data_IF_902481094353
#
_entry.id   IF_902481094353
#
_cell.length_a   1.000
_cell.length_b   1.000
_cell.length_c   1.000
_cell.angle_alpha   90.00
_cell.angle_beta   90.00
_cell.angle_gamma   90.00
#
_symmetry.space_group_name_H-M   'P 1'
#
loop_
_entity.id
_entity.type
_entity.pdbx_description
1 polymer ?
#
# COMPACT_ATOMS: atom_id res chain seq x y z
N UNK A 1 2.60 -6.39 3.03
CA UNK A 1 3.82 -6.83 2.03
C UNK A 1 3.81 -8.59 2.51
N UNK A 2 3.45 -9.03 3.63
CA UNK A 2 3.84 -10.29 4.25
C UNK A 2 3.35 -11.05 3.82
N UNK A 3 2.15 -11.15 3.63
CA UNK A 3 1.31 -12.18 3.03
C UNK A 3 1.11 -12.83 1.75
N UNK A 4 2.06 -11.78 0.97
CA UNK A 4 2.50 -12.18 -0.39
C UNK A 4 3.83 -13.02 -0.51
N UNK A 5 4.88 -12.35 0.37
CA UNK A 5 5.90 -12.91 0.68
C UNK A 5 5.63 -14.90 1.35
N UNK A 6 4.84 -14.63 1.99
CA UNK A 6 4.80 -15.86 2.48
C UNK A 6 4.28 -16.90 1.47
N UNK A 7 3.14 -16.43 0.91
CA UNK A 7 2.90 -17.35 -0.40
C UNK A 7 3.83 -17.85 -1.44
N UNK A 8 4.85 -17.16 -1.31
CA UNK A 8 5.56 -17.40 -2.37
C UNK A 8 6.69 -18.01 -1.99
N UNK A 9 7.34 -18.08 -0.50
CA UNK A 9 8.59 -18.63 0.12
C UNK A 9 7.75 -20.16 -0.01
N UNK A 10 6.30 -20.56 0.12
CA UNK A 10 5.67 -21.76 0.71
C UNK A 10 6.26 -22.68 -0.78
N UNK A 11 6.01 -22.15 -1.72
CA UNK A 11 6.67 -23.19 -3.20
C UNK A 11 7.86 -22.99 -3.66
N UNK A 12 8.12 -24.08 -4.48
CA UNK A 12 9.56 -23.93 -5.66
C UNK A 12 9.53 -22.74 -6.19
N UNK A 13 10.82 -22.35 -6.13
CA UNK A 13 11.52 -20.90 -7.05
C UNK A 13 10.42 -21.26 -8.61
N UNK A 14 10.17 -22.14 -9.43
CA UNK A 14 9.72 -22.50 -10.66
C UNK A 14 8.19 -21.88 -10.60
N UNK A 15 7.49 -22.83 -9.69
CA UNK A 15 5.90 -22.46 -9.54
C UNK A 15 6.10 -21.16 -8.92
N UNK A 16 6.67 -20.56 -7.89
CA UNK A 16 6.70 -18.92 -7.44
C UNK A 16 6.98 -17.97 -8.32
N UNK A 17 7.79 -18.11 -9.36
CA UNK A 17 7.86 -17.75 -10.48
C UNK A 17 6.69 -17.86 -11.29
N UNK A 18 5.83 -18.26 -12.08
CA UNK A 18 4.96 -19.15 -12.71
C UNK A 18 3.80 -18.38 -11.80
N UNK A 19 3.48 -18.59 -10.64
CA UNK A 19 2.72 -18.05 -10.02
C UNK A 19 2.83 -16.11 -9.81
N UNK A 20 3.90 -15.35 -9.64
CA UNK A 20 4.01 -13.81 -10.42
C UNK A 20 3.49 -13.51 -11.50
N UNK A 21 4.05 -14.37 -12.38
CA UNK A 21 3.52 -14.10 -13.59
C UNK A 21 2.46 -13.56 -13.96
N UNK A 22 2.04 -15.07 -13.87
CA UNK A 22 0.16 -14.88 -14.16
C UNK A 22 -0.47 -14.45 -13.14
N UNK A 23 0.24 -13.61 -12.01
CA UNK A 23 -0.66 -12.80 -10.93
C UNK A 23 -0.40 -11.06 -11.54
N UNK A 24 0.76 -10.95 -12.43
CA UNK A 24 0.96 -9.80 -13.00
C UNK A 24 0.14 -9.49 -14.18
N UNK A 25 0.05 -10.94 -14.99
CA UNK A 25 -0.72 -11.05 -16.00
C UNK A 25 -2.21 -10.64 -15.82
N UNK A 26 -2.98 -11.25 -14.45
CA UNK A 26 -4.17 -10.93 -14.12
C UNK A 26 -4.69 -9.63 -13.28
N UNK A 27 -3.33 -8.57 -12.74
CA UNK A 27 -3.70 -7.38 -12.41
C UNK A 27 -3.60 -6.37 -13.92
N UNK A 28 -3.46 -6.50 -15.15
CA UNK A 28 -4.26 -5.91 -16.38
C UNK A 28 -5.68 -6.14 -16.26
N UNK A 29 -6.10 -6.89 -16.10
CA UNK A 29 -7.21 -7.56 -16.07
C UNK A 29 -8.02 -6.34 -14.66
N UNK A 30 -7.41 -6.25 -13.24
CA UNK A 30 -8.23 -5.81 -12.70
C UNK A 30 -8.77 -4.10 -12.91
N UNK A 31 -8.49 -2.65 -13.13
CA UNK A 31 -8.81 -1.68 -13.81
C UNK A 31 -10.39 -2.15 -14.58
N UNK A 32 -10.41 -3.41 -15.30
CA UNK A 32 -11.74 -3.53 -15.93
C UNK A 32 -12.76 -3.69 -14.89
N UNK A 33 -12.30 -4.74 -14.18
CA UNK A 33 -13.36 -5.48 -13.28
C UNK A 33 -13.59 -4.47 -12.11
N UNK A 34 -12.82 -3.44 -11.75
CA UNK A 34 -12.83 -2.61 -10.44
C UNK A 34 -13.13 -1.30 -10.62
N UNK A 35 -12.38 -0.33 -11.99
CA UNK A 35 -12.48 0.89 -12.16
C UNK A 35 -13.37 1.01 -13.31
N UNK A 36 -13.54 0.68 -14.15
CA UNK A 36 -14.54 0.40 -15.59
C UNK A 36 -16.04 0.90 -15.04
N UNK A 37 -16.50 -0.25 -14.13
CA UNK A 37 -17.55 0.08 -13.45
C UNK A 37 -17.74 1.20 -11.99
N UNK A 38 -16.95 2.06 -11.86
CA UNK A 38 -16.57 3.13 -11.19
C UNK A 38 -17.15 3.85 -12.16
N UNK A 39 -16.25 4.25 -13.59
CA UNK A 39 -16.42 5.00 -14.45
C UNK A 39 -18.32 5.03 -15.21
N UNK A 40 -18.80 3.59 -15.40
CA UNK A 40 -19.85 3.87 -15.80
C UNK A 40 -21.30 4.36 -14.79
N UNK A 41 -20.47 4.10 -13.10
CA UNK A 41 -21.64 4.39 -12.15
C UNK A 41 -21.48 6.05 -12.41
N UNK A 42 -20.43 6.70 -12.52
CA UNK A 42 -20.10 8.18 -13.02
C UNK A 42 -21.37 8.68 -14.15
N UNK A 43 -21.23 8.18 -15.22
CA UNK A 43 -22.08 8.33 -16.13
C UNK A 43 -23.62 7.79 -15.82
N UNK A 44 -23.99 7.30 -15.61
CA UNK A 44 -25.40 7.07 -15.46
C UNK A 44 -25.63 7.59 -13.76
N UNK A 45 -24.66 8.47 -13.15
CA UNK A 45 -25.03 9.61 -12.23
C UNK A 45 -25.53 10.67 -12.53
N UNK A 46 -24.75 10.67 -13.75
CA UNK A 46 -25.00 12.12 -14.78
C UNK A 46 -25.92 12.36 -15.06
N UNK A 47 -26.59 10.83 -15.71
CA UNK A 47 -28.09 10.79 -16.52
C UNK A 47 -29.01 10.82 -15.41
N UNK A 48 -29.03 10.71 -13.93
CA UNK A 48 -30.42 10.90 -12.96
C UNK A 48 -30.21 9.70 -12.15
N UNK A 49 -29.38 8.57 -12.39
CA UNK A 49 -29.48 7.41 -11.82
C UNK A 49 -28.73 7.31 -10.08
N UNK A 50 -29.13 6.62 -9.53
CA UNK A 50 -28.30 6.49 -8.17
C UNK A 50 -28.11 7.83 -7.07
N UNK A 51 -28.88 8.91 -7.16
CA UNK A 51 -28.39 10.02 -7.05
C UNK A 51 -28.67 9.70 -4.86
N UNK A 52 -29.85 9.03 -5.17
CA UNK A 52 -30.05 8.68 -3.32
C UNK A 52 -29.16 7.69 -2.45
N UNK A 53 -28.74 6.96 -3.67
CA UNK A 53 -28.09 5.60 -3.62
C UNK A 53 -26.67 6.06 -2.69
N UNK A 54 -26.03 6.70 -3.58
CA UNK A 54 -25.02 7.31 -3.64
C UNK A 54 -24.50 8.69 -2.12
N UNK A 55 -25.98 8.78 -1.60
CA UNK A 55 -25.53 10.06 -0.63
C UNK A 55 -25.67 9.71 1.04
N UNK A 56 -24.29 10.08 1.47
CA UNK A 56 -24.22 9.90 2.88
C UNK A 56 -25.52 10.30 3.65
N UNK A 57 -25.26 9.85 4.85
CA UNK A 57 -26.28 10.77 5.92
C UNK A 57 -26.16 11.66 6.61
N UNK A 58 -25.91 12.45 6.21
CA UNK A 58 -24.95 13.90 5.76
C UNK A 58 -26.21 14.82 4.34
N UNK A 59 -26.15 14.18 3.36
CA UNK A 59 -26.77 14.45 2.52
C UNK A 59 -26.07 15.33 0.92
N UNK A 60 -24.11 14.31 1.42
CA UNK A 60 -23.35 14.66 0.76
C UNK A 60 -23.30 13.44 -0.36
N UNK A 61 -22.37 13.30 -1.69
CA UNK A 61 -22.34 12.77 -2.27
C UNK A 61 -20.94 12.07 -1.91
N UNK A 62 -21.18 10.29 -1.65
CA UNK A 62 -20.00 9.84 -1.76
C UNK A 62 -19.93 9.05 -2.25
N UNK A 63 -18.41 9.36 -3.54
CA UNK A 63 -17.96 8.20 -4.15
C UNK A 63 -18.11 7.09 -4.33
N UNK A 64 -17.20 6.90 -2.79
CA UNK A 64 -16.89 5.20 -2.24
C UNK A 64 -18.41 4.41 -2.24
N UNK A 65 -19.38 4.71 -2.69
CA UNK A 65 -20.24 4.26 -2.69
C UNK A 65 -21.27 3.80 -4.29
N UNK A 66 -20.23 4.39 -5.10
CA UNK A 66 -20.43 3.55 -6.60
C UNK A 66 -20.93 2.39 -6.87
N UNK A 67 -20.26 1.64 -5.94
CA UNK A 67 -19.67 0.39 -6.81
C UNK A 67 -21.00 -0.57 -6.18
N UNK A 68 -21.38 -0.27 -4.77
CA UNK A 68 -22.54 -0.42 -4.09
C UNK A 68 -23.94 -0.56 -5.03
N UNK A 69 -23.81 0.68 -5.41
CA UNK A 69 -25.39 1.68 -6.11
C UNK A 69 -25.28 0.48 -7.76
N UNK A 70 -24.58 0.59 -8.26
CA UNK A 70 -24.38 -0.44 -9.31
C UNK A 70 -25.14 -1.52 -9.08
N UNK A 71 -24.79 -1.76 -7.96
CA UNK A 71 -25.24 -3.74 -8.12
C UNK A 71 -26.52 -3.69 -7.55
N UNK A 72 -27.78 -2.19 -8.06
CA UNK A 72 -29.52 -2.33 -7.70
C UNK A 72 -29.43 -2.95 -9.19
N UNK A 73 -28.77 -2.50 -9.94
CA UNK A 73 -28.73 -3.29 -11.23
C UNK A 73 -29.13 -4.58 -11.90
N UNK A 74 -28.88 -5.13 -10.86
CA UNK A 74 -28.63 -6.85 -10.90
C UNK A 74 -29.64 -7.45 -10.44
N UNK A 75 -30.36 -8.31 -11.35
CA UNK A 75 -32.05 -9.34 -10.90
C UNK A 75 -32.11 -9.34 -9.38
N UNK A 76 -33.23 -9.64 -9.06
CA UNK A 76 -33.10 -10.44 -7.62
C UNK A 76 -32.67 -11.61 -7.43
N UNK A 77 -31.96 -11.62 -6.55
CA UNK A 77 -31.43 -13.21 -6.64
C UNK A 77 -29.31 -13.10 -6.75
N UNK A 78 -28.99 -12.67 -8.30
CA UNK A 78 -28.35 -12.00 -8.09
C UNK A 78 -27.51 -10.46 -7.69
N UNK A 79 -28.34 -10.13 -7.40
CA UNK A 79 -27.90 -8.71 -5.96
C UNK A 79 -27.12 -9.41 -5.00
N UNK A 80 -28.32 -10.76 -4.35
CA UNK A 80 -27.89 -11.50 -3.33
C UNK A 80 -26.72 -12.25 -2.91
N UNK A 81 -26.14 -12.80 -4.08
CA UNK A 81 -24.84 -13.64 -4.55
C UNK A 81 -23.90 -12.28 -4.44
N UNK A 82 -23.97 -11.22 -5.20
CA UNK A 82 -23.05 -10.20 -5.45
C UNK A 82 -22.80 -9.59 -4.04
N UNK A 83 -23.96 -9.14 -3.07
CA UNK A 83 -23.52 -9.23 -1.21
C UNK A 83 -22.62 -10.10 -0.87
N UNK A 84 -23.33 -11.40 -0.99
CA UNK A 84 -22.39 -12.52 -0.21
C UNK A 84 -21.06 -12.41 -0.41
N UNK A 85 -21.32 -12.64 -1.79
CA UNK A 85 -19.52 -12.73 -2.48
C UNK A 85 -18.50 -11.54 -2.28
N UNK A 86 -18.86 -10.38 -2.08
CA UNK A 86 -18.19 -8.98 -1.69
C UNK A 86 -17.90 -9.12 0.22
N UNK A 87 -19.08 -9.12 0.97
CA UNK A 87 -18.89 -9.63 2.07
C UNK A 87 -18.42 -11.03 2.37
N UNK A 88 -18.04 -12.03 1.83
CA UNK A 88 -17.42 -13.01 2.22
C UNK A 88 -15.60 -12.41 1.54
N UNK A 89 -15.79 -11.74 0.34
CA UNK A 89 -14.47 -11.23 0.21
C UNK A 89 -13.60 -10.37 1.61
N UNK A 90 -14.62 -9.22 1.88
CA UNK A 90 -14.19 -8.21 2.98
C UNK A 90 -13.87 -9.22 4.10
N UNK A 91 -14.26 -10.06 4.76
CA UNK A 91 -14.39 -11.09 5.30
C UNK A 91 -12.75 -11.54 5.59
N UNK A 92 -12.28 -12.28 4.39
CA UNK A 92 -11.00 -12.78 3.89
C UNK A 92 -10.19 -12.58 4.44
N UNK A 93 -10.34 -10.59 3.61
CA UNK A 93 -9.44 -9.97 3.61
C UNK A 93 -8.86 -9.46 4.79
N UNK A 94 -10.37 -9.01 6.15
CA UNK A 94 -10.00 -8.54 7.09
C UNK A 94 -8.95 -9.89 7.83
N UNK A 95 -9.86 -10.98 8.23
CA UNK A 95 -8.87 -11.87 8.66
C UNK A 95 -7.54 -12.03 8.27
N UNK A 96 -6.86 -11.73 7.14
CA UNK A 96 -5.57 -11.98 6.61
C UNK A 96 -4.90 -10.82 7.41
N UNK A 97 -5.31 -9.57 7.52
CA UNK A 97 -4.69 -8.44 7.72
C UNK A 97 -4.59 -8.57 9.51
N UNK A 98 -6.02 -8.88 10.21
CA UNK A 98 -5.45 -9.44 11.59
C UNK A 98 -4.54 -10.12 11.96
N UNK A 99 -4.66 -11.42 11.37
CA UNK A 99 -3.35 -12.89 11.30
C UNK A 99 -2.21 -12.30 11.45
N UNK A 100 -1.64 -11.34 10.32
CA UNK A 100 -0.47 -10.87 9.91
C UNK A 100 -0.29 -9.82 11.13
N UNK A 101 -0.95 -8.95 11.63
CA UNK A 101 -1.06 -8.04 12.92
C UNK A 101 -0.47 -8.84 13.82
N UNK A 102 -1.41 -9.93 14.36
CA UNK A 102 -1.29 -10.91 15.71
C UNK A 102 -0.31 -11.38 15.18
N UNK A 103 0.40 -12.22 14.36
CA UNK A 103 2.05 -12.89 13.91
C UNK A 103 3.24 -11.41 14.25
N UNK A 104 2.88 -10.94 13.88
CA UNK A 104 3.99 -9.76 13.87
C UNK A 104 3.98 -9.57 15.55
N UNK A 105 2.74 -9.56 16.02
CA UNK A 105 3.13 -8.86 17.92
C UNK A 105 3.75 -9.90 18.53
N UNK A 106 3.14 -11.22 18.05
CA UNK A 106 3.32 -12.39 18.43
C UNK A 106 4.71 -12.89 18.56
N UNK A 107 5.33 -12.86 17.08
CA UNK A 107 7.03 -13.47 17.08
C UNK A 107 7.81 -12.31 17.32
N UNK A 108 7.47 -11.50 16.54
CA UNK A 108 8.44 -10.35 16.37
C UNK A 108 8.79 -9.27 17.42
N UNK A 109 8.06 -8.98 18.52
CA UNK A 109 7.95 -8.27 18.99
C UNK A 109 7.68 -8.85 20.77
N UNK A 110 6.86 -9.87 20.84
CA UNK A 110 6.11 -10.24 22.48
C UNK A 110 7.76 -11.75 22.78
N UNK A 111 7.70 -12.57 21.10
CA UNK A 111 8.33 -13.57 21.90
C UNK A 111 10.44 -12.90 21.91
N UNK A 112 10.32 -12.00 20.43
CA UNK A 112 11.55 -11.40 20.08
C UNK A 112 11.92 -10.77 21.17
N UNK A 113 11.40 -10.01 21.74
CA UNK A 113 11.58 -8.63 22.81
C UNK A 113 11.14 -9.10 24.42
N UNK A 114 9.87 -9.50 24.47
CA UNK A 114 9.56 -9.48 25.73
C UNK A 114 9.84 -10.95 26.37
N UNK A 115 9.24 -12.07 25.91
CA UNK A 115 9.47 -13.32 26.53
C UNK A 115 10.45 -14.40 25.34
N UNK A 116 11.15 -14.20 25.39
CA UNK A 116 11.72 -15.09 23.99
C UNK A 116 11.39 -16.55 24.57
N UNK A 117 11.37 -17.27 25.70
CA UNK A 117 10.90 -18.76 25.73
C UNK A 117 9.42 -19.22 26.10
N UNK A 118 8.54 -18.14 25.16
CA UNK A 118 7.18 -18.08 24.91
C UNK A 118 6.79 -19.59 24.44
N UNK A 119 6.12 -20.48 25.03
CA UNK A 119 5.65 -21.62 24.44
C UNK A 119 4.62 -21.16 23.34
N UNK A 120 4.56 -21.95 22.24
CA UNK A 120 3.58 -21.98 21.20
C UNK A 120 2.06 -21.38 21.49
N UNK A 121 1.89 -22.55 22.50
CA UNK A 121 0.39 -22.35 22.88
C UNK A 121 0.23 -20.52 23.25
N UNK A 122 1.14 -20.02 24.15
CA UNK A 122 0.84 -18.83 24.80
C UNK A 122 1.12 -18.11 23.73
N UNK A 123 1.95 -18.35 22.68
CA UNK A 123 1.84 -16.78 21.92
C UNK A 123 0.71 -17.52 21.19
N UNK A 124 0.18 -18.59 20.58
CA UNK A 124 -1.29 -18.36 20.08
C UNK A 124 -2.70 -18.00 20.52
N UNK A 125 -2.57 -18.02 22.21
CA UNK A 125 -3.51 -17.27 22.64
C UNK A 125 -3.44 -16.12 22.93
N UNK A 126 -2.36 -15.81 22.97
CA UNK A 126 -1.97 -13.63 23.10
C UNK A 126 -2.01 -13.32 21.30
N UNK A 127 -2.00 -13.96 20.60
CA UNK A 127 -2.43 -13.48 19.38
C UNK A 127 -3.76 -13.42 19.03
N UNK A 128 -4.61 -14.68 19.44
CA UNK A 128 -6.55 -14.11 19.73
C UNK A 128 -6.96 -13.03 20.22
N UNK A 129 -5.89 -12.93 21.11
CA UNK A 129 -6.44 -11.42 21.69
C UNK A 129 -5.73 -10.11 21.17
N UNK A 130 -5.17 -10.30 20.41
CA UNK A 130 -4.16 -9.63 19.56
C UNK A 130 -5.02 -9.24 18.43
N UNK A 131 -5.82 -10.18 18.22
CA UNK A 131 -6.68 -10.18 16.94
C UNK A 131 -8.02 -9.45 17.25
N UNK A 132 -8.63 -9.92 18.48
CA UNK A 132 -9.92 -8.64 19.20
C UNK A 132 -9.38 -7.41 19.25
N UNK A 133 -8.38 -7.49 20.15
CA UNK A 133 -8.16 -6.34 20.21
C UNK A 133 -8.08 -5.14 18.88
N UNK A 134 -6.95 -5.62 18.20
CA UNK A 134 -6.61 -4.89 16.73
C UNK A 134 -8.22 -4.70 15.89
N UNK A 135 -9.10 -5.83 16.17
CA UNK A 135 -10.57 -5.69 15.36
C UNK A 135 -11.06 -4.22 16.27
N UNK A 136 -11.12 -4.56 17.74
CA UNK A 136 -12.15 -3.44 18.29
C UNK A 136 -11.36 -1.93 18.02
N UNK A 137 -10.30 -2.24 18.33
CA UNK A 137 -9.66 -0.52 17.46
C UNK A 137 -10.27 0.17 16.15
N UNK A 138 -10.21 -0.97 15.33
CA UNK A 138 -10.64 -0.97 14.16
C UNK A 138 -12.04 -0.49 13.72
N UNK A 139 -13.10 -0.68 14.31
CA UNK A 139 -14.13 -0.27 14.45
C UNK A 139 -14.58 0.98 15.59
N UNK A 140 -13.33 1.06 16.03
CA UNK A 140 -13.72 2.34 17.40
C UNK A 140 -13.18 3.39 16.34
N UNK A 141 -11.94 3.22 15.32
CA UNK A 141 -11.37 4.08 14.63
C UNK A 141 -12.25 4.58 13.42
N UNK A 142 -12.57 3.17 12.91
CA UNK A 142 -13.76 3.57 11.72
C UNK A 142 -14.85 4.38 12.00
N UNK A 143 -15.54 4.22 13.45
CA UNK A 143 -16.76 4.77 13.55
C UNK A 143 -16.59 6.17 13.77
N UNK A 144 -15.14 6.39 14.91
CA UNK A 144 -14.99 7.96 15.46
C UNK A 144 -14.37 8.71 14.26
N UNK A 145 -13.76 8.31 13.34
CA UNK A 145 -12.73 8.98 12.58
C UNK A 145 -12.64 8.80 11.43
N UNK A 146 -13.73 8.03 10.46
CA UNK A 146 -13.64 7.48 9.47
C UNK A 146 -14.30 8.65 8.55
N UNK A 147 -15.32 8.92 8.72
CA UNK A 147 -15.61 9.85 8.08
C UNK A 147 -14.74 11.30 7.88
N UNK A 148 -14.43 11.58 8.92
CA UNK A 148 -13.21 13.15 8.99
C UNK A 148 -12.12 12.79 8.29
N UNK A 149 -11.23 11.52 8.30
CA UNK A 149 -10.49 11.07 7.92
C UNK A 149 -10.08 10.68 6.35
N UNK A 150 -11.21 10.21 5.84
CA UNK A 150 -11.93 10.10 4.59
C UNK A 150 -12.25 11.39 4.16
N UNK A 151 -12.76 11.96 4.34
CA UNK A 151 -13.03 13.48 4.55
C UNK A 151 -14.50 13.48 3.22
N UNK A 152 -15.56 14.34 3.62
CA UNK A 152 -16.31 14.43 2.56
C UNK A 152 -15.90 14.68 0.94
N UNK A 153 -16.35 14.01 -0.26
CA UNK A 153 -15.93 13.76 -1.17
C UNK A 153 -14.54 12.96 -1.37
N UNK A 154 -13.69 12.78 -0.55
CA UNK A 154 -12.15 12.10 -0.96
C UNK A 154 -12.90 10.50 -1.03
N UNK A 155 -11.59 9.77 -1.97
CA UNK A 155 -11.41 8.45 -2.31
C UNK A 155 -11.27 7.85 -1.60
N UNK A 156 -11.39 6.61 -0.92
CA UNK A 156 -11.07 5.79 0.18
C UNK A 156 -9.38 5.31 -0.13
N UNK A 157 -9.30 5.12 -1.51
CA UNK A 157 -8.27 4.27 -2.12
C UNK A 157 -7.12 5.61 -2.09
N UNK A 158 -7.75 7.04 -2.10
CA UNK A 158 -6.47 8.00 -2.07
C UNK A 158 -6.08 7.57 -0.82
N UNK A 159 -7.11 7.80 0.04
CA UNK A 159 -6.63 7.52 1.62
C UNK A 159 -5.42 6.99 2.06
N UNK A 160 -6.24 5.30 1.67
CA UNK A 160 -5.29 4.27 2.04
C UNK A 160 -3.53 4.29 1.37
N UNK A 161 -3.41 5.05 0.40
CA UNK A 161 -2.56 5.10 -0.77
C UNK A 161 -1.41 6.71 0.11
N UNK A 162 -1.93 7.58 0.52
CA UNK A 162 -1.27 8.38 0.78
C UNK A 162 -0.80 8.35 2.32
N UNK A 163 -1.53 7.89 2.85
CA UNK A 163 -1.38 7.12 4.93
C UNK A 163 0.06 5.90 5.06
N UNK A 164 -0.19 4.93 3.72
CA UNK A 164 0.58 3.92 3.31
C UNK A 164 1.92 4.37 2.85
N UNK A 165 1.87 5.95 2.22
CA UNK A 165 2.96 6.93 1.61
C UNK A 165 3.81 7.40 2.59
N UNK A 166 3.42 7.19 3.60
CA UNK A 166 4.04 8.04 4.56
C UNK A 166 5.61 6.94 5.63
N UNK A 167 5.15 5.91 5.54
CA UNK A 167 5.88 4.12 6.13
C UNK A 167 6.44 4.14 4.77
N UNK A 168 6.20 3.77 3.27
CA UNK A 168 6.55 3.19 2.60
C UNK A 168 7.44 3.56 1.72
N UNK A 169 8.32 5.01 1.58
CA UNK A 169 9.31 5.04 0.73
C UNK A 169 10.50 4.50 1.76
N UNK A 170 10.63 5.05 2.91
CA UNK A 170 11.54 4.92 3.85
C UNK A 170 11.60 3.47 3.99
N UNK A 171 11.12 2.37 4.15
CA UNK A 171 11.09 0.78 4.02
C UNK A 171 11.08 0.26 3.08
N UNK A 172 11.18 0.67 1.50
CA UNK A 172 11.55 0.31 0.46
C UNK A 172 13.17 1.04 0.08
N UNK A 173 13.44 2.16 0.51
CA UNK A 173 14.27 2.67 0.33
C UNK A 173 15.73 1.58 1.65
N UNK A 174 15.14 1.20 2.54
CA UNK A 174 15.91 0.46 3.20
C UNK A 174 15.98 -1.19 2.37
N UNK A 175 14.83 -1.72 2.30
CA UNK A 175 14.70 -3.10 1.52
C UNK A 175 16.10 -2.89 0.02
N UNK A 176 15.89 -1.90 -0.66
CA UNK A 176 16.55 -1.68 -1.85
C UNK A 176 18.02 -1.55 -1.46
N UNK A 177 18.68 -0.89 -0.61
CA UNK A 177 19.89 -0.45 -0.31
C UNK A 177 20.05 -1.64 0.83
N UNK A 178 19.65 -2.01 1.33
CA UNK A 178 19.97 -3.36 2.09
C UNK A 178 19.90 -5.14 1.06
N UNK A 179 19.68 -4.73 0.31
CA UNK A 179 19.24 -6.26 -0.31
C UNK A 179 20.62 -5.56 -1.38
N UNK A 180 20.81 -4.61 -2.40
CA UNK A 180 21.18 -4.70 -3.56
C UNK A 180 23.05 -3.52 -3.27
N UNK A 181 23.41 -3.05 -1.87
CA UNK A 181 24.15 -2.40 -1.65
C UNK A 181 24.98 -2.87 -0.31
N UNK A 182 26.03 -3.52 -0.89
CA UNK A 182 26.99 -4.20 0.73
C UNK A 182 27.48 -3.27 1.68
N UNK A 183 27.65 -2.18 1.37
CA UNK A 183 27.47 -0.93 1.92
C UNK A 183 26.89 -0.58 2.88
N UNK A 184 25.13 -1.08 2.95
CA UNK A 184 24.54 -0.64 3.78
C UNK A 184 24.33 -1.37 5.25
N UNK A 185 24.53 -0.20 5.75
CA UNK A 185 24.49 -0.53 7.61
C UNK A 185 23.62 -0.87 8.24
N UNK A 186 23.35 -1.16 9.33
CA UNK A 186 22.08 -1.09 10.01
C UNK A 186 21.51 0.19 10.76
N UNK A 187 22.54 1.04 10.87
CA UNK A 187 21.73 2.50 11.74
C UNK A 187 21.50 3.58 10.30
N UNK A 188 21.95 2.87 9.50
CA UNK A 188 21.37 3.86 7.90
C UNK A 188 19.81 3.18 6.86
N UNK A 189 19.87 1.91 7.83
CA UNK A 189 18.34 1.31 7.59
C UNK A 189 17.52 1.86 9.00
N UNK A 190 18.04 2.05 10.01
CA UNK A 190 17.02 2.45 11.39
C UNK A 190 16.91 3.85 10.84
N UNK A 191 17.62 5.01 10.39
CA UNK A 191 17.20 5.97 9.27
C UNK A 191 16.74 6.29 8.60
N UNK A 192 16.55 5.16 7.84
CA UNK A 192 15.12 5.32 6.36
C UNK A 192 14.15 5.26 6.69
N UNK A 193 13.90 4.11 7.83
CA UNK A 193 12.49 3.99 8.62
C UNK A 193 12.27 5.12 9.45
N UNK A 194 12.89 5.42 10.45
CA UNK A 194 12.55 7.07 11.62
C UNK A 194 12.05 8.09 10.56
N UNK A 195 12.90 8.28 9.74
CA UNK A 195 13.22 9.52 8.94
C UNK A 195 12.73 9.54 8.10
N UNK A 196 12.19 8.36 7.14
CA UNK A 196 11.32 8.58 6.12
C UNK A 196 9.80 8.84 6.78
N UNK A 197 9.18 8.57 7.69
CA UNK A 197 8.29 9.02 8.56
C UNK A 197 8.36 10.33 8.69
N UNK A 198 9.64 10.79 9.43
CA UNK A 198 9.53 12.35 9.94
C UNK A 198 9.42 12.98 8.76
N UNK A 199 10.11 12.55 7.75
CA UNK A 199 10.60 13.21 6.58
C UNK A 199 9.34 13.60 5.74
N UNK A 200 8.31 12.44 5.77
CA UNK A 200 6.79 12.46 5.82
C UNK A 200 5.85 13.14 6.01
N UNK A 201 6.16 13.62 7.01
CA UNK A 201 5.50 14.44 8.44
C UNK A 201 5.82 15.65 7.79
N UNK A 202 6.57 16.26 7.95
CA UNK A 202 7.39 17.18 7.23
C UNK A 202 7.12 17.77 6.27
N UNK A 203 6.84 16.82 5.04
CA UNK A 203 6.54 17.47 4.16
C UNK A 203 5.18 17.55 3.87
N UNK A 204 3.90 16.86 4.73
CA UNK A 204 2.71 16.92 4.80
C UNK A 204 2.16 18.05 5.60
N UNK A 205 2.44 18.66 6.40
CA UNK A 205 2.48 19.97 7.43
C UNK A 205 3.57 20.65 6.85
N UNK A 206 4.33 20.62 5.73
CA UNK A 206 4.70 21.77 4.95
C UNK A 206 4.36 22.60 4.75
N UNK A 207 3.09 22.84 3.95
CA UNK A 207 2.24 23.78 3.66
C UNK A 207 1.68 24.98 3.94
N UNK A 208 1.56 24.62 5.96
CA UNK A 208 1.33 25.29 6.80
C UNK A 208 2.20 26.04 7.78
N UNK A 209 3.47 25.67 6.97
CA UNK A 209 4.75 27.00 7.72
C UNK A 209 5.35 27.16 6.39
N UNK A 210 5.26 27.12 5.33
CA UNK A 210 5.96 27.73 4.15
C UNK A 210 4.82 27.77 3.03
N UNK A 211 4.91 29.15 2.02
CA UNK A 211 4.21 28.95 1.19
C UNK A 211 4.88 28.52 -0.32
N UNK A 212 3.91 27.41 -0.97
CA UNK A 212 4.79 26.07 -1.94
C UNK A 212 4.26 26.45 -3.25
N UNK A 213 3.89 27.65 -3.47
CA UNK A 213 3.22 28.34 -4.27
C UNK A 213 4.29 28.57 -5.84
N UNK A 214 5.47 29.08 -4.92
CA UNK A 214 6.67 28.75 -6.27
C UNK A 214 7.43 26.82 -7.08
N UNK A 215 6.67 26.48 -6.08
CA UNK A 215 6.47 24.90 -7.04
C UNK A 215 5.43 24.63 -7.79
N UNK A 216 4.30 25.60 -8.13
CA UNK A 216 2.99 25.29 -8.74
C UNK A 216 3.60 25.38 -10.20
N UNK A 217 4.92 26.16 -10.64
CA UNK A 217 4.82 26.26 -12.16
C UNK A 217 5.92 25.31 -12.51
N UNK A 218 6.65 24.32 -11.39
CA UNK A 218 7.29 23.05 -12.05
C UNK A 218 6.68 22.07 -11.62
N UNK A 219 4.91 22.26 -11.41
CA UNK A 219 4.17 21.37 -11.04
C UNK A 219 4.43 20.11 -10.53
N UNK A 220 4.80 20.62 -9.19
CA UNK A 220 5.07 19.80 -8.26
C UNK A 220 4.76 19.96 -6.50
N UNK A 221 3.84 21.62 -7.06
CA UNK A 221 2.54 21.70 -5.99
C UNK A 221 1.03 22.08 -6.39
N UNK A 222 0.27 21.60 -6.00
CA UNK A 222 -1.39 22.29 -6.08
C UNK A 222 -2.15 22.83 -5.36
N UNK A 223 -2.92 23.91 -5.06
CA UNK A 223 -3.79 24.31 -4.44
C UNK A 223 -4.92 23.54 -3.91
N UNK A 224 -5.06 23.52 -2.82
CA UNK A 224 -5.95 23.03 -2.20
C UNK A 224 -6.84 23.32 -2.22
N UNK A 225 -8.43 23.08 -1.91
CA UNK A 225 -9.37 23.53 -1.38
C UNK A 225 -9.80 25.06 -0.87
N UNK A 226 -8.69 24.88 0.27
CA UNK A 226 -8.38 26.04 1.43
C UNK A 226 -7.38 27.31 1.10
N UNK A 227 -6.69 26.61 -0.49
CA UNK A 227 -5.69 27.79 -0.94
C UNK A 227 -4.71 27.63 -0.78
N UNK A 228 -4.40 26.18 -0.09
CA UNK A 228 -2.80 25.94 0.11
C UNK A 228 -2.06 25.82 -0.84
N UNK A 229 -1.09 25.28 -1.14
CA UNK A 229 -0.60 24.96 -2.13
C UNK A 229 0.21 23.62 -1.09
N UNK A 230 0.07 22.20 -1.59
CA UNK A 230 0.30 21.30 -1.18
C UNK A 230 0.90 20.30 -2.49
N UNK A 231 2.61 19.58 -1.61
CA UNK A 231 2.86 18.90 -2.60
C UNK A 231 2.07 17.45 -2.57
N UNK A 232 1.91 16.98 -3.85
CA UNK A 232 0.59 15.64 -3.88
C UNK A 232 0.99 14.64 -3.66
N UNK A 233 0.34 13.65 -2.75
CA UNK A 233 1.30 12.70 -2.14
C UNK A 233 2.36 11.63 -2.76
N UNK A 234 1.84 11.17 -3.96
CA UNK A 234 3.12 10.73 -4.55
C UNK A 234 4.29 11.57 -5.28
N UNK A 235 4.21 12.65 -5.12
CA UNK A 235 5.53 13.43 -5.41
C UNK A 235 5.90 13.44 -4.04
N UNK A 236 5.59 13.58 -2.61
CA UNK A 236 6.02 13.59 -1.50
C UNK A 236 6.55 12.11 -1.40
N UNK A 237 6.39 10.91 -1.58
CA UNK A 237 6.52 9.79 -1.27
C UNK A 237 8.12 9.78 -2.02
N UNK A 238 7.95 10.18 -3.66
CA UNK A 238 8.99 10.11 -4.61
C UNK A 238 10.49 11.20 -3.90
N UNK A 239 9.84 12.13 -3.12
CA UNK A 239 11.03 13.28 -2.49
C UNK A 239 11.47 12.62 -0.98
N UNK A 240 10.23 11.79 -0.47
CA UNK A 240 10.86 11.34 0.83
C UNK A 240 12.44 9.80 0.26
N UNK A 241 11.56 8.99 -0.75
CA UNK A 241 12.47 8.04 -0.93
C UNK A 241 13.82 8.28 -1.22
N UNK A 242 14.23 9.78 -2.09
CA UNK A 242 15.33 10.23 -2.35
C UNK A 242 16.25 10.41 -1.22
N UNK A 243 15.07 11.03 -0.20
CA UNK A 243 16.67 11.91 1.12
C UNK A 243 16.53 10.82 1.58
N UNK A 244 15.77 9.56 1.99
CA UNK A 244 16.49 7.90 2.90
C UNK A 244 17.31 7.47 1.74
N UNK A 245 17.34 7.58 0.63
CA UNK A 245 18.57 6.72 -0.25
C UNK A 245 19.56 7.86 0.10
N UNK A 246 19.39 8.97 0.23
CA UNK A 246 20.95 9.99 0.43
C UNK A 246 21.13 10.02 1.65
N UNK A 247 20.43 10.01 2.80
CA UNK A 247 21.02 9.86 4.06
C UNK A 247 21.37 8.65 4.61
N UNK A 248 20.85 7.24 4.17
CA UNK A 248 21.47 6.06 3.95
C UNK A 248 22.97 5.64 3.39
N UNK A 249 23.07 6.60 2.56
CA UNK A 249 24.48 6.35 2.16
C UNK A 249 25.45 7.39 2.77
N UNK A 250 25.36 8.14 2.78
CA UNK A 250 26.13 9.42 3.84
C UNK A 250 26.36 8.77 5.19
N UNK A 251 25.33 8.38 6.12
CA UNK A 251 25.50 6.99 7.19
C UNK A 251 26.15 6.17 7.17
N UNK A 252 26.04 5.17 6.16
CA UNK A 252 27.08 3.83 5.99
C UNK A 252 28.40 4.57 5.55
N UNK A 253 28.39 5.05 4.39
CA UNK A 253 29.86 5.28 3.93
C UNK A 253 30.66 6.64 5.06
N UNK A 254 30.15 7.17 6.59
CA UNK A 254 30.90 7.16 7.28
C UNK A 254 30.90 6.37 8.33
N UNK A 255 29.98 5.38 8.47
CA UNK A 255 30.70 4.21 9.31
C UNK A 255 31.15 3.19 8.98
N UNK A 256 31.30 3.01 7.27
CA UNK A 256 32.05 2.07 7.07
C UNK A 256 33.80 2.44 7.07
N UNK A 257 33.43 4.25 7.15
CA UNK A 257 35.36 5.11 7.26
C UNK A 257 35.74 4.55 8.16
N UNK A 258 34.80 4.15 9.65
CA UNK A 258 35.18 3.83 10.88
C UNK A 258 35.16 2.46 10.92
N UNK A 259 35.56 1.89 10.25
CA UNK A 259 35.62 0.15 10.17
C UNK A 259 34.38 -0.58 10.46
N UNK A 260 33.26 0.17 10.33
CA UNK A 260 32.03 -1.24 10.51
C UNK A 260 32.01 -2.23 9.06
N UNK A 261 31.58 -3.50 9.07
CA UNK A 261 31.39 -4.28 8.07
C UNK A 261 30.34 -4.47 8.33
N UNK A 262 29.45 -4.27 7.18
CA UNK A 262 28.14 -4.41 7.39
C UNK A 262 27.52 -5.78 6.84
N UNK A 263 26.90 -6.63 7.60
CA UNK A 263 26.27 -7.51 6.93
C UNK A 263 25.18 -7.80 5.99
N UNK A 264 26.08 -7.57 5.03
CA UNK A 264 26.16 -7.36 3.81
C UNK A 264 25.12 -8.92 2.83
N UNK A 265 24.49 -8.76 2.24
CA UNK A 265 23.76 -9.67 1.67
C UNK A 265 24.56 -10.32 0.60
N UNK A 266 25.39 -11.57 0.39
CA UNK A 266 25.33 -11.88 -0.73
C UNK A 266 24.53 -12.33 -1.51
N UNK A 267 24.69 -10.77 -2.82
CA UNK A 267 23.78 -11.23 -4.21
C UNK A 267 24.07 -11.95 -5.17
N UNK A 268 23.67 -13.52 -5.11
CA UNK A 268 24.26 -14.55 -6.61
C UNK A 268 23.58 -13.87 -7.97
N UNK A 269 23.98 -13.21 -8.76
CA UNK A 269 23.54 -13.15 -9.83
C UNK A 269 23.09 -14.22 -10.50
N UNK A 270 23.28 -15.06 -10.56
CA UNK A 270 22.45 -16.13 -11.11
C UNK A 270 21.44 -17.03 -10.73
N UNK A 271 20.23 -16.31 -9.26
CA UNK A 271 19.45 -16.19 -8.98
C UNK A 271 18.75 -15.26 -9.64
N UNK A 272 19.11 -14.45 -10.64
CA UNK A 272 18.20 -13.47 -11.19
C UNK A 272 17.75 -14.27 -12.63
N UNK A 273 18.29 -15.10 -13.32
CA UNK A 273 18.11 -16.12 -14.66
C UNK A 273 16.78 -16.28 -14.24
N UNK A 274 16.20 -15.99 -15.24
CA UNK A 274 14.41 -16.19 -15.60
C UNK A 274 14.38 -17.41 -16.98
N UNK A 275 13.28 -18.01 -17.13
CA UNK A 275 12.91 -18.94 -18.04
C UNK A 275 12.89 -18.66 -19.54
N UNK A 276 13.23 -18.88 -20.67
CA UNK A 276 12.47 -18.41 -21.84
C UNK A 276 11.31 -17.97 -21.81
N UNK A 277 10.52 -18.68 -21.42
CA UNK A 277 8.91 -18.95 -20.91
C UNK A 277 8.71 -17.24 -20.08
N UNK A 278 9.04 -17.41 -18.92
CA UNK A 278 9.16 -16.17 -17.86
C UNK A 278 9.42 -14.74 -18.65
N UNK A 279 10.17 -15.14 -19.57
CA UNK A 279 10.73 -13.43 -20.27
C UNK A 279 9.80 -13.11 -20.93
N UNK A 280 9.34 -14.48 -22.09
CA UNK A 280 8.15 -13.91 -23.08
C UNK A 280 6.83 -13.41 -22.72
N UNK A 281 6.49 -14.04 -21.65
CA UNK A 281 5.27 -13.65 -20.72
C UNK A 281 5.51 -12.28 -20.28
N UNK A 282 6.70 -11.83 -19.69
CA UNK A 282 6.80 -10.44 -19.34
C UNK A 282 6.95 -9.54 -19.99
N UNK A 283 7.32 -9.46 -21.35
CA UNK A 283 7.32 -8.99 -22.73
C UNK A 283 6.45 -8.77 -22.88
N UNK A 284 5.73 -10.00 -23.17
CA UNK A 284 4.01 -9.63 -23.60
C UNK A 284 2.90 -8.47 -22.56
N UNK A 285 3.39 -8.71 -21.09
CA UNK A 285 2.61 -7.99 -20.27
C UNK A 285 3.39 -6.17 -20.28
N UNK A 286 4.73 -6.41 -20.32
CA UNK A 286 5.53 -4.94 -20.61
C UNK A 286 4.52 -4.32 -22.60
N UNK A 287 4.90 -4.81 -23.31
CA UNK A 287 3.94 -4.60 -24.56
C UNK A 287 2.55 -4.16 -24.27
N UNK A 288 1.25 -4.68 -23.78
CA UNK A 288 -0.02 -4.79 -23.77
C UNK A 288 0.44 -3.46 -22.73
N UNK A 289 1.05 -3.41 -21.88
CA UNK A 289 0.97 -1.57 -21.26
C UNK A 289 1.37 -1.01 -21.48
N UNK A 290 2.30 -0.79 -22.17
CA UNK A 290 2.70 0.26 -23.68
C UNK A 290 2.05 0.46 -24.96
N UNK A 291 1.44 -0.64 -25.29
CA UNK A 291 -0.14 -0.03 -26.10
C UNK A 291 -1.36 0.84 -25.25
N UNK A 292 -1.57 -0.03 -23.88
CA UNK A 292 -2.68 0.58 -23.14
C UNK A 292 -2.17 2.29 -22.68
N UNK A 293 -1.40 2.67 -22.56
CA UNK A 293 -1.05 3.56 -22.37
C UNK A 293 -0.77 4.19 -23.46
N UNK A 294 0.10 3.96 -24.58
CA UNK A 294 -0.05 4.26 -25.83
C UNK A 294 -1.02 5.04 -26.56
N UNK A 295 -2.26 4.20 -26.39
CA UNK A 295 -3.27 4.73 -27.26
C UNK A 295 -4.07 6.05 -26.48
N UNK A 296 -3.95 6.45 -25.11
CA UNK A 296 -4.67 6.66 -24.28
C UNK A 296 -4.24 7.93 -23.96
N UNK A 297 -2.30 8.51 -24.52
CA UNK A 297 -1.65 9.49 -24.07
C UNK A 297 -2.17 10.60 -25.38
#
# INVERSE_FOLDING_TARGET
NQYITQRALGADLKTARGGLLFAAFLKILMPVIVVIPGIAAYVLYQKGMFHTEMLTSTGATDVNKAYPAILNLLPVGMKGIAFAALTAAIVASLAGKVNSIATIFTLDIYQKVIKPDATETNLVNLGKIAVVIAMILGVILSLLVGDNLMGEGKQGFQYIQEYTGFVSPGILAMFLLGFFWRKATSNAALFATIGGFVFSVFFKFLPNFADLSFLASSGFSKATAAGVYEIPFLDRMGFVFILCIIGMYIISMIENSKGERPNALEVDTKMFRVTPAFTAGSLIICGLLVAIYSIWW
#
